data_IF_699898896309
#
_entry.id   IF_699898896309
#
_cell.length_a   1.000
_cell.length_b   1.000
_cell.length_c   1.000
_cell.angle_alpha   90.00
_cell.angle_beta   90.00
_cell.angle_gamma   90.00
#
_symmetry.space_group_name_H-M   'P 1'
#
loop_
_entity.id
_entity.type
_entity.pdbx_description
1 polymer ?
#
# COMPACT_ATOMS: atom_id res chain seq x y z
N UNK A 1 15.04 1.70 3.54
CA UNK A 1 15.07 1.26 1.80
C UNK A 1 14.82 2.75 0.85
N UNK A 2 15.32 2.30 -0.33
CA UNK A 2 15.26 3.75 -0.72
C UNK A 2 13.52 3.83 -1.70
N UNK A 3 13.23 5.28 -1.23
CA UNK A 3 12.05 5.13 -1.89
C UNK A 3 11.75 5.26 -3.06
N UNK A 4 13.25 5.29 -4.09
CA UNK A 4 13.15 5.04 -5.84
C UNK A 4 12.58 3.38 -5.99
N UNK A 5 12.90 2.49 -5.07
CA UNK A 5 13.15 0.98 -5.44
C UNK A 5 11.72 0.36 -4.99
N UNK A 6 11.24 0.78 -3.37
CA UNK A 6 10.19 0.21 -2.62
C UNK A 6 9.01 1.05 -2.35
N UNK A 7 8.78 2.40 -2.94
CA UNK A 7 8.17 3.49 -2.45
C UNK A 7 7.99 3.79 -1.26
N UNK A 8 7.72 4.96 -0.77
CA UNK A 8 7.92 5.18 0.97
C UNK A 8 8.01 4.30 1.90
N UNK A 9 8.35 4.53 3.15
CA UNK A 9 8.75 3.87 4.03
C UNK A 9 7.91 4.69 5.18
N UNK A 10 6.66 3.72 5.45
CA UNK A 10 5.96 3.78 6.52
C UNK A 10 6.28 3.77 7.80
N UNK A 11 5.98 5.02 8.22
CA UNK A 11 6.15 4.46 10.08
C UNK A 11 5.10 4.34 11.19
N UNK A 12 5.32 3.47 11.94
CA UNK A 12 4.54 3.17 12.55
C UNK A 12 4.65 3.54 14.04
N UNK A 13 3.37 3.73 14.96
CA UNK A 13 3.17 4.67 16.21
C UNK A 13 4.56 3.54 16.97
N UNK A 14 5.02 2.49 17.22
CA UNK A 14 5.82 2.16 17.77
C UNK A 14 7.65 2.09 17.62
N UNK A 15 7.56 3.14 16.26
CA UNK A 15 8.77 3.60 15.42
C UNK A 15 9.27 2.60 14.90
N UNK A 16 8.43 1.25 14.46
CA UNK A 16 8.77 0.42 13.39
C UNK A 16 8.74 1.46 11.90
N UNK A 17 9.93 0.84 10.92
CA UNK A 17 9.69 1.00 9.73
C UNK A 17 9.38 -0.40 8.89
N UNK A 18 8.05 0.42 8.20
CA UNK A 18 7.41 -1.16 7.36
C UNK A 18 7.32 -0.62 6.17
N UNK A 19 6.80 -1.63 5.30
CA UNK A 19 6.40 -1.27 3.96
C UNK A 19 5.19 -0.73 3.87
N UNK A 20 4.74 0.65 2.60
CA UNK A 20 3.68 1.55 2.49
C UNK A 20 2.32 0.48 2.61
N UNK A 21 2.41 -0.85 2.22
CA UNK A 21 1.15 -1.75 2.18
C UNK A 21 -0.10 -1.51 3.50
N UNK A 22 1.36 -1.78 4.67
CA UNK A 22 0.58 -1.81 6.09
C UNK A 22 0.01 -0.48 5.90
N UNK A 23 0.04 0.97 5.81
CA UNK A 23 -0.61 2.11 6.08
C UNK A 23 -1.96 1.91 5.28
N UNK A 24 -1.96 0.95 4.22
CA UNK A 24 -3.34 0.64 3.80
C UNK A 24 -4.33 0.28 5.36
N UNK A 25 -3.78 -0.70 5.70
CA UNK A 25 -4.70 -1.56 6.95
C UNK A 25 -5.04 -0.45 8.31
N UNK A 26 -3.89 0.32 8.44
CA UNK A 26 -4.02 1.40 9.45
C UNK A 26 -5.66 2.39 8.98
N UNK A 27 -5.42 2.85 7.43
CA UNK A 27 -6.81 3.67 7.38
C UNK A 27 -7.65 3.49 6.85
N UNK A 28 -8.26 1.93 6.87
CA UNK A 28 -9.11 1.28 6.16
C UNK A 28 -9.74 0.60 7.39
N UNK A 29 -8.73 0.13 8.34
CA UNK A 29 -9.71 -0.55 9.26
C UNK A 29 -9.53 0.21 10.76
N UNK A 30 -9.08 1.33 10.86
CA UNK A 30 -8.62 1.85 12.23
C UNK A 30 -8.22 1.27 13.64
N UNK A 31 -7.18 0.69 12.77
CA UNK A 31 -6.42 0.03 13.72
C UNK A 31 -4.91 0.57 13.71
N UNK A 32 -4.24 -0.03 14.92
CA UNK A 32 -2.73 0.73 15.18
C UNK A 32 -1.76 -0.50 15.33
N UNK A 33 -1.28 -0.79 14.20
CA UNK A 33 -0.29 -1.74 13.77
C UNK A 33 1.15 -1.67 14.54
N UNK A 34 1.83 -2.70 15.32
CA UNK A 34 3.04 -2.59 15.50
C UNK A 34 4.41 -3.15 14.30
N UNK A 35 5.60 -3.31 14.61
CA UNK A 35 6.73 -3.62 13.98
C UNK A 35 6.70 -4.73 13.88
N UNK A 36 5.98 -6.03 14.31
CA UNK A 36 6.06 -7.49 14.34
C UNK A 36 4.70 -7.28 13.40
N UNK A 37 3.81 -6.48 12.90
CA UNK A 37 2.62 -7.08 11.58
C UNK A 37 3.29 -7.02 10.49
N UNK A 38 4.76 -6.80 10.20
CA UNK A 38 5.61 -6.63 9.33
C UNK A 38 6.48 -7.79 9.36
N UNK A 39 6.34 -9.04 8.89
CA UNK A 39 7.12 -10.28 8.08
C UNK A 39 7.48 -9.95 7.74
N UNK A 40 9.16 -9.89 7.86
CA UNK A 40 9.68 -10.33 6.57
C UNK A 40 11.41 -11.77 6.53
N UNK A 41 11.55 -11.90 5.33
CA UNK A 41 12.51 -13.05 5.33
C UNK A 41 13.61 -13.11 6.11
N UNK A 42 13.63 -11.67 6.08
CA UNK A 42 15.28 -11.84 7.20
C UNK A 42 14.94 -12.04 8.33
N UNK A 43 13.86 -11.11 8.79
CA UNK A 43 13.18 -11.38 10.63
C UNK A 43 12.93 -12.36 10.76
N UNK A 44 12.67 -13.14 9.92
CA UNK A 44 12.41 -15.01 10.22
C UNK A 44 14.04 -15.49 10.07
N UNK A 45 14.69 -15.29 8.86
CA UNK A 45 15.90 -16.14 9.09
C UNK A 45 16.75 -15.13 10.34
N UNK A 46 17.03 -14.18 10.86
CA UNK A 46 17.34 -13.39 11.84
C UNK A 46 17.00 -14.65 13.28
N UNK A 47 15.99 -14.51 13.62
CA UNK A 47 15.04 -15.15 14.66
C UNK A 47 16.04 -16.47 14.63
N UNK A 48 15.75 -17.36 13.79
CA UNK A 48 15.90 -18.36 13.34
C UNK A 48 17.33 -19.09 13.93
N UNK A 49 18.37 -18.00 13.14
CA UNK A 49 19.99 -17.76 12.99
C UNK A 49 20.56 -17.55 14.87
N UNK A 50 19.95 -16.89 15.57
CA UNK A 50 19.85 -16.55 16.61
C UNK A 50 19.66 -17.50 17.76
N UNK A 51 18.08 -18.15 17.62
CA UNK A 51 18.00 -19.08 18.15
C UNK A 51 18.95 -19.89 18.19
N UNK A 52 19.57 -20.60 16.97
CA UNK A 52 20.32 -21.62 16.73
C UNK A 52 21.89 -21.40 17.43
N UNK A 53 22.61 -20.22 17.65
CA UNK A 53 23.49 -19.78 18.26
C UNK A 53 23.59 -19.93 20.01
N UNK A 54 22.25 -19.58 20.61
CA UNK A 54 21.87 -19.97 21.63
C UNK A 54 21.79 -21.22 22.12
N UNK A 55 21.45 -22.40 21.25
CA UNK A 55 21.13 -23.66 21.24
C UNK A 55 19.52 -24.00 21.51
N UNK A 56 19.38 -23.39 21.41
CA UNK A 56 17.73 -23.43 21.39
C UNK A 56 17.09 -25.13 20.53
N UNK A 57 17.81 -25.14 19.46
CA UNK A 57 17.85 -26.62 18.83
C UNK A 57 18.39 -28.03 19.26
N UNK A 58 19.04 -27.41 20.41
CA UNK A 58 19.94 -28.82 21.39
C UNK A 58 20.62 -29.58 20.65
N UNK A 59 21.25 -28.29 19.13
CA UNK A 59 22.57 -29.14 18.56
C UNK A 59 21.98 -30.15 17.86
N UNK A 60 21.25 -29.90 16.69
CA UNK A 60 19.86 -30.48 16.21
C UNK A 60 20.42 -29.45 14.87
N UNK A 61 20.34 -29.83 13.69
CA UNK A 61 20.84 -28.91 12.19
C UNK A 61 19.31 -28.30 11.54
N UNK A 62 19.47 -27.30 11.76
CA UNK A 62 18.13 -26.32 10.95
C UNK A 62 17.96 -26.22 10.17
N UNK A 63 17.09 -26.69 9.50
CA UNK A 63 16.18 -26.65 7.71
C UNK A 63 15.43 -25.83 7.69
N UNK A 64 14.89 -25.09 6.48
CA UNK A 64 13.85 -25.05 6.35
C UNK A 64 12.40 -25.44 6.85
N UNK A 65 12.35 -26.50 6.40
CA UNK A 65 11.38 -27.33 7.13
C UNK A 65 11.98 -28.41 7.98
N UNK A 66 11.20 -28.29 9.67
CA UNK A 66 9.94 -27.60 9.92
C UNK A 66 10.68 -26.20 10.60
N UNK A 67 12.09 -25.83 10.59
CA UNK A 67 12.21 -24.59 11.19
C UNK A 67 11.56 -23.33 10.90
N UNK A 68 12.07 -22.61 9.90
CA UNK A 68 11.67 -21.68 9.39
C UNK A 68 10.05 -21.52 9.25
N UNK A 69 9.47 -22.91 8.90
CA UNK A 69 8.00 -22.69 8.65
C UNK A 69 7.20 -22.78 10.11
N UNK A 70 7.96 -23.38 11.15
CA UNK A 70 7.66 -23.30 12.46
C UNK A 70 7.48 -21.42 13.31
N UNK A 71 8.58 -21.17 12.51
CA UNK A 71 8.99 -19.38 13.02
C UNK A 71 8.31 -18.65 12.73
N UNK A 72 7.56 -19.01 11.25
CA UNK A 72 6.62 -18.20 10.50
C UNK A 72 5.32 -18.82 10.93
N UNK A 73 5.00 -19.88 11.76
CA UNK A 73 3.59 -20.09 12.15
C UNK A 73 3.33 -19.57 13.48
N UNK A 74 4.04 -19.67 14.11
CA UNK A 74 4.36 -19.04 15.73
C UNK A 74 4.41 -17.31 15.77
N UNK A 75 4.81 -17.05 14.80
CA UNK A 75 5.24 -15.33 14.77
C UNK A 75 3.69 -14.99 14.22
N UNK A 76 2.90 -15.58 13.43
CA UNK A 76 1.43 -15.57 12.75
C UNK A 76 0.52 -15.61 14.35
N UNK A 77 0.70 -16.59 14.96
CA UNK A 77 -0.07 -17.23 16.02
C UNK A 77 0.15 -16.25 17.45
N UNK A 78 1.73 -16.08 17.33
CA UNK A 78 1.87 -14.77 17.98
C UNK A 78 1.38 -13.39 18.56
N UNK A 79 1.49 -13.06 17.39
CA UNK A 79 1.06 -11.49 17.04
C UNK A 79 -0.71 -11.23 16.68
N UNK A 80 -1.35 -12.68 16.18
CA UNK A 80 -2.54 -12.24 16.32
C UNK A 80 -3.62 -12.18 17.27
N UNK A 81 -2.72 -12.99 18.44
CA UNK A 81 -3.42 -12.15 19.85
C UNK A 81 -3.47 -11.37 20.35
N UNK A 82 -2.82 -10.51 19.86
CA UNK A 82 -2.40 -9.13 20.64
C UNK A 82 -2.96 -7.82 19.90
N UNK A 83 -3.73 -7.34 20.86
CA UNK A 83 -4.87 -6.19 20.02
C UNK A 83 -4.67 -4.64 19.33
N UNK A 84 -4.81 -4.56 18.35
CA UNK A 84 -4.55 -3.78 17.99
C UNK A 84 -5.21 -2.45 17.56
N UNK A 85 -6.88 -2.87 17.93
CA UNK A 85 -7.88 -1.62 17.57
C UNK A 85 -8.22 -1.08 18.98
N UNK A 86 -7.30 -1.14 20.21
CA UNK A 86 -7.46 -0.34 21.83
C UNK A 86 -8.22 -1.29 22.61
N UNK A 87 -9.29 -2.53 22.01
CA UNK A 87 -9.53 -3.14 22.72
C UNK A 87 -8.84 -4.09 23.61
N UNK A 88 -9.72 -5.03 25.16
CA UNK A 88 -8.85 -5.78 25.56
C UNK A 88 -9.13 -7.30 24.64
N UNK A 89 -8.37 -8.18 24.35
CA UNK A 89 -8.64 -9.40 24.19
C UNK A 89 -8.34 -9.77 22.95
N UNK A 90 -7.72 -10.74 22.28
CA UNK A 90 -7.31 -10.89 20.62
C UNK A 90 -8.58 -10.63 19.77
N UNK A 91 -8.27 -10.65 18.30
CA UNK A 91 -8.89 -10.39 17.47
C UNK A 91 -9.83 -11.52 17.15
N UNK A 92 -10.77 -11.64 16.67
CA UNK A 92 -11.69 -12.84 16.17
C UNK A 92 -11.30 -13.12 14.38
N UNK A 93 -10.79 -12.48 13.77
CA UNK A 93 -10.25 -12.85 12.27
C UNK A 93 -8.68 -11.64 12.26
N UNK A 94 -8.20 -12.57 11.71
CA UNK A 94 -6.63 -12.08 11.53
C UNK A 94 -6.55 -12.07 9.72
N UNK A 95 -6.00 -11.02 8.99
CA UNK A 95 -6.10 -10.96 8.04
C UNK A 95 -4.76 -10.74 7.59
N UNK A 96 -4.26 -12.30 7.10
CA UNK A 96 -2.68 -12.51 6.38
C UNK A 96 -2.58 -11.73 4.68
N UNK A 97 -1.72 -11.29 4.76
CA UNK A 97 -1.14 -10.98 3.34
C UNK A 97 0.08 -11.86 3.10
N UNK A 98 0.04 -12.45 2.30
CA UNK A 98 1.22 -12.86 1.62
C UNK A 98 1.97 -12.10 0.38
N UNK A 99 2.61 -11.22 0.71
CA UNK A 99 3.25 -10.06 -0.66
C UNK A 99 4.14 -11.05 -1.27
N UNK A 100 4.34 -10.40 -2.57
CA UNK A 100 5.03 -11.38 -3.94
C UNK A 100 3.99 -11.95 -4.66
N UNK A 101 4.11 -13.15 -4.99
CA UNK A 101 3.78 -13.83 -6.11
C UNK A 101 3.54 -15.29 -5.89
N UNK A 102 2.90 -15.96 -6.36
CA UNK A 102 2.54 -17.09 -6.10
C UNK A 102 3.78 -18.36 -7.15
N UNK A 103 4.60 -18.80 -6.73
CA UNK A 103 5.64 -19.86 -7.69
C UNK A 103 6.71 -18.97 -7.65
N UNK A 104 7.14 -17.60 -6.95
CA UNK A 104 8.68 -17.69 -6.59
C UNK A 104 9.32 -17.99 -5.65
N UNK A 105 10.83 -18.15 -5.49
CA UNK A 105 11.39 -18.85 -4.96
C UNK A 105 11.04 -18.46 -3.50
N UNK A 106 11.00 -17.03 -3.07
CA UNK A 106 11.29 -16.22 -2.27
C UNK A 106 9.76 -16.44 -1.16
N UNK A 107 8.52 -17.03 -1.92
CA UNK A 107 7.74 -17.09 -1.03
C UNK A 107 7.43 -18.72 -0.85
N UNK A 108 8.39 -19.66 -1.61
CA UNK A 108 8.43 -20.92 -0.98
C UNK A 108 7.84 -21.58 0.26
N UNK A 109 8.67 -20.82 1.42
CA UNK A 109 8.89 -21.04 2.72
C UNK A 109 7.69 -20.43 3.06
N UNK A 110 7.04 -19.68 2.75
CA UNK A 110 5.72 -18.98 3.47
C UNK A 110 4.48 -19.79 3.08
N UNK A 111 4.42 -20.26 1.96
CA UNK A 111 3.73 -20.80 1.09
C UNK A 111 3.42 -22.39 2.06
N UNK A 112 4.47 -22.90 2.43
CA UNK A 112 4.80 -24.07 3.24
C UNK A 112 4.40 -23.64 4.61
N UNK A 113 4.67 -22.88 5.41
CA UNK A 113 3.99 -22.41 6.13
C UNK A 113 2.24 -21.93 6.42
N UNK A 114 2.08 -21.51 5.68
CA UNK A 114 0.81 -21.04 5.56
C UNK A 114 -0.07 -22.42 5.63
N UNK A 115 0.17 -23.20 4.87
CA UNK A 115 0.10 -24.86 4.44
C UNK A 115 0.20 -25.65 5.36
N UNK A 116 0.72 -25.57 6.36
CA UNK A 116 0.84 -26.25 7.32
C UNK A 116 -0.29 -25.75 8.61
N UNK A 117 -0.25 -24.09 8.83
CA UNK A 117 -1.00 -23.61 9.40
C UNK A 117 -2.40 -23.85 9.54
N UNK A 118 -3.02 -23.75 7.81
CA UNK A 118 -4.14 -24.20 7.62
C UNK A 118 -4.43 -26.17 8.15
N UNK A 119 -3.89 -26.32 8.10
CA UNK A 119 -3.98 -28.13 8.94
C UNK A 119 -4.16 -27.78 10.79
N UNK A 120 -3.11 -27.15 10.84
CA UNK A 120 -3.03 -26.86 12.77
C UNK A 120 -3.99 -26.29 13.35
N UNK A 121 -5.10 -24.97 12.21
CA UNK A 121 -5.90 -23.99 12.97
C UNK A 121 -6.88 -24.79 12.46
N UNK A 122 -7.11 -25.74 11.45
CA UNK A 122 -8.16 -26.38 11.18
C UNK A 122 -9.28 -25.74 10.03
N UNK A 123 -9.90 -26.52 9.42
CA UNK A 123 -10.37 -26.16 7.94
C UNK A 123 -11.57 -24.76 8.55
N UNK A 124 -12.37 -24.82 9.61
CA UNK A 124 -13.25 -23.78 9.41
C UNK A 124 -12.93 -22.15 10.62
N UNK A 125 -11.35 -22.62 10.62
CA UNK A 125 -10.61 -20.82 10.85
C UNK A 125 -9.69 -20.73 10.00
N UNK A 126 -9.81 -21.66 8.95
CA UNK A 126 -8.73 -20.76 7.53
C UNK A 126 -9.28 -20.63 6.38
N UNK A 127 -9.42 -19.36 5.85
CA UNK A 127 -10.00 -19.07 4.80
C UNK A 127 -8.53 -18.51 3.61
N UNK A 128 -8.87 -18.55 2.63
CA UNK A 128 -7.80 -18.84 1.64
C UNK A 128 -8.25 -17.96 0.65
N UNK A 129 -8.15 -16.15 0.17
CA UNK A 129 -8.69 -15.52 -0.95
C UNK A 129 -6.86 -15.72 -1.86
N UNK A 130 -7.01 -16.13 -3.16
CA UNK A 130 -6.34 -15.83 -4.17
C UNK A 130 -6.78 -14.86 -5.07
N UNK A 131 -5.50 -14.00 -5.39
CA UNK A 131 -5.99 -12.23 -5.97
C UNK A 131 -5.32 -13.07 -7.23
N UNK A 132 -6.12 -12.92 -8.46
CA UNK A 132 -5.31 -13.30 -9.55
C UNK A 132 -5.62 -12.00 -10.65
N UNK A 133 -5.07 -11.74 -11.83
CA UNK A 133 -5.06 -10.50 -13.35
C UNK A 133 -6.06 -11.61 -13.82
N UNK A 134 -7.19 -10.70 -14.49
CA UNK A 134 -7.70 -11.41 -15.76
C UNK A 134 -7.29 -10.54 -16.85
N UNK A 135 -6.25 -10.34 -17.51
CA UNK A 135 -6.01 -9.40 -18.64
C UNK A 135 -6.89 -9.51 -19.78
N UNK A 136 -7.31 -8.30 -20.50
CA UNK A 136 -8.22 -8.21 -21.58
C UNK A 136 -7.03 -7.62 -22.48
N UNK A 137 -7.55 -8.60 -23.67
CA UNK A 137 -6.02 -8.56 -24.41
C UNK A 137 -6.81 -7.58 -26.22
N UNK A 138 -6.33 -6.59 -26.48
CA UNK A 138 -6.73 -5.68 -27.88
C UNK A 138 -8.09 -5.04 -27.98
N UNK A 139 -7.91 -4.81 -29.46
CA UNK A 139 -9.80 -4.13 -30.09
C UNK A 139 -10.75 -4.82 -30.24
N UNK A 140 -10.92 -6.38 -29.88
CA UNK A 140 -11.23 -7.62 -29.47
C UNK A 140 -12.19 -7.22 -28.44
N UNK A 141 -11.91 -7.18 -27.31
CA UNK A 141 -12.01 -7.00 -25.34
C UNK A 141 -12.17 -8.20 -25.00
N UNK A 142 -11.12 -9.36 -25.58
CA UNK A 142 -11.51 -10.81 -25.14
C UNK A 142 -10.65 -10.85 -23.34
N UNK A 143 -11.33 -11.41 -22.48
CA UNK A 143 -10.93 -11.61 -21.46
C UNK A 143 -9.93 -13.10 -20.95
N UNK A 144 -8.97 -12.83 -20.88
CA UNK A 144 -7.85 -14.44 -20.68
C UNK A 144 -7.93 -14.70 -19.42
N UNK A 145 -8.09 -16.19 -19.11
CA UNK A 145 -8.35 -16.85 -18.16
C UNK A 145 -6.80 -17.39 -17.86
N UNK A 146 -6.55 -17.86 -18.66
CA UNK A 146 -5.23 -19.13 -18.73
C UNK A 146 -4.21 -18.99 -17.49
N UNK A 147 -3.23 -17.10 -17.45
CA UNK A 147 -2.70 -16.89 -16.67
C UNK A 147 -3.36 -17.09 -15.01
N UNK A 148 -4.28 -17.26 -14.60
CA UNK A 148 -5.62 -17.01 -13.42
C UNK A 148 -5.28 -19.00 -13.43
N UNK A 149 -5.87 -19.66 -14.47
CA UNK A 149 -5.29 -21.18 -14.48
C UNK A 149 -4.10 -21.57 -13.84
N UNK A 150 -3.15 -21.22 -14.12
CA UNK A 150 -1.82 -22.05 -14.06
C UNK A 150 -1.34 -21.16 -12.47
N UNK A 151 -1.72 -20.00 -12.41
CA UNK A 151 -1.76 -19.41 -11.08
C UNK A 151 -1.71 -20.17 -9.69
N UNK A 152 -3.55 -20.96 -10.17
CA UNK A 152 -3.98 -22.03 -9.79
C UNK A 152 -3.40 -22.86 -9.47
N UNK A 153 -3.22 -23.26 -10.46
CA UNK A 153 -2.54 -24.73 -10.32
C UNK A 153 -1.14 -24.87 -9.69
N UNK A 154 -0.48 -23.64 -9.78
CA UNK A 154 0.41 -23.89 -8.98
C UNK A 154 0.68 -24.15 -7.39
N UNK A 155 -0.48 -22.97 -7.20
CA UNK A 155 -1.23 -22.97 -5.44
C UNK A 155 -1.20 -24.11 -4.72
N UNK A 156 -2.35 -24.76 -6.10
CA UNK A 156 -2.13 -26.29 -5.22
C UNK A 156 -1.14 -27.25 -5.24
N UNK A 157 -0.28 -27.20 -6.30
CA UNK A 157 1.07 -28.04 -6.20
C UNK A 157 1.56 -28.02 -5.18
N UNK A 158 1.57 -26.15 -4.24
CA UNK A 158 2.09 -26.18 -3.33
C UNK A 158 1.16 -26.61 -2.29
N UNK A 159 -0.20 -27.36 -2.23
CA UNK A 159 -1.14 -27.92 -1.28
C UNK A 159 -2.01 -26.79 -0.73
N UNK A 160 -1.95 -25.57 -1.32
CA UNK A 160 -3.31 -24.76 -1.14
C UNK A 160 -4.00 -24.48 -2.05
N UNK A 161 -5.45 -24.61 -1.62
CA UNK A 161 -6.71 -24.30 -2.15
C UNK A 161 -7.83 -23.13 -2.14
N UNK A 162 -7.56 -22.44 -2.99
CA UNK A 162 -7.98 -21.07 -2.50
C UNK A 162 -9.95 -21.28 -2.77
N UNK A 163 -10.05 -20.93 -1.80
CA UNK A 163 -11.99 -20.75 -1.27
C UNK A 163 -12.67 -19.48 -1.89
N UNK A 164 -12.12 -18.65 -2.53
CA UNK A 164 -12.38 -17.61 -2.54
C UNK A 164 -11.16 -17.38 -4.32
N UNK A 165 -11.86 -16.76 -5.26
CA UNK A 165 -10.53 -16.41 -6.26
C UNK A 165 -11.22 -15.01 -6.76
N UNK A 166 -10.70 -13.74 -6.42
CA UNK A 166 -10.66 -12.99 -6.62
C UNK A 166 -9.73 -12.21 -8.21
N UNK A 167 -10.40 -12.21 -9.13
CA UNK A 167 -9.96 -12.04 -10.61
C UNK A 167 -10.23 -10.26 -10.72
N UNK A 168 -8.88 -9.62 -10.68
CA UNK A 168 -8.98 -7.95 -11.12
C UNK A 168 -8.72 -8.16 -12.74
N UNK A 169 -9.59 -6.87 -13.09
CA UNK A 169 -9.73 -6.92 -14.53
C UNK A 169 -10.10 -5.03 -14.93
N UNK A 170 -9.53 -4.70 -15.94
CA UNK A 170 -9.99 -3.42 -16.63
C UNK A 170 -11.50 -3.73 -16.61
N UNK A 171 -12.03 -4.31 -17.12
CA UNK A 171 -13.42 -4.59 -17.16
C UNK A 171 -14.45 -5.31 -16.13
N UNK A 172 -15.65 -5.39 -16.02
CA UNK A 172 -16.50 -6.31 -15.66
C UNK A 172 -16.62 -7.81 -16.17
N UNK A 173 -16.28 -9.01 -15.81
CA UNK A 173 -15.94 -10.08 -16.15
C UNK A 173 -17.27 -10.63 -16.75
N UNK A 174 -17.11 -11.24 -17.69
CA UNK A 174 -18.58 -12.05 -18.20
C UNK A 174 -18.70 -13.47 -17.61
N UNK A 175 -19.58 -13.71 -17.97
CA UNK A 175 -20.25 -14.99 -16.79
C UNK A 175 -19.79 -16.23 -18.07
N UNK A 176 -19.52 -16.49 -18.68
CA UNK A 176 -18.86 -17.42 -19.41
C UNK A 176 -17.04 -17.36 -19.16
N UNK A 177 -16.28 -16.52 -18.82
CA UNK A 177 -15.56 -16.42 -17.96
C UNK A 177 -15.39 -16.38 -16.94
N UNK A 178 -16.81 -16.13 -15.82
CA UNK A 178 -16.47 -17.04 -14.48
C UNK A 178 -17.20 -18.50 -14.38
N UNK A 179 -17.65 -18.64 -15.20
CA UNK A 179 -17.88 -20.44 -15.82
C UNK A 179 -16.62 -21.09 -15.94
N UNK A 180 -15.91 -20.70 -16.97
CA UNK A 180 -14.61 -21.28 -17.62
C UNK A 180 -13.99 -21.52 -16.33
N UNK A 181 -13.75 -19.85 -15.19
CA UNK A 181 -12.80 -20.25 -14.36
C UNK A 181 -13.46 -21.03 -13.02
N UNK A 182 -14.41 -21.39 -12.79
CA UNK A 182 -15.09 -22.17 -12.22
C UNK A 182 -14.38 -23.43 -12.13
N UNK A 183 -15.08 -23.92 -13.29
CA UNK A 183 -14.83 -25.09 -13.98
C UNK A 183 -13.08 -25.59 -13.82
N UNK A 184 -12.07 -24.83 -14.07
CA UNK A 184 -10.69 -24.84 -14.59
C UNK A 184 -9.89 -24.45 -12.70
N UNK A 185 -10.49 -23.93 -12.46
CA UNK A 185 -9.72 -23.12 -10.93
C UNK A 185 -10.44 -24.48 -9.67
N UNK A 186 -11.25 -24.86 -10.23
CA UNK A 186 -12.37 -26.12 -8.74
C UNK A 186 -12.35 -24.86 -7.61
N UNK A 187 -12.97 -23.56 -7.99
CA UNK A 187 -13.89 -22.57 -7.38
C UNK A 187 -15.33 -22.52 -7.59
N UNK A 188 -16.18 -22.73 -6.46
CA UNK A 188 -17.95 -22.60 -7.18
C UNK A 188 -17.79 -21.06 -7.66
N UNK A 189 -18.46 -21.10 -9.33
CA UNK A 189 -18.65 -19.45 -9.58
C UNK A 189 -19.20 -18.58 -8.66
N UNK A 190 -20.05 -18.96 -7.72
CA UNK A 190 -20.21 -17.73 -6.40
C UNK A 190 -18.83 -17.05 -6.11
N UNK A 191 -17.93 -17.92 -5.40
CA UNK A 191 -17.01 -17.72 -5.04
C UNK A 191 -15.91 -16.52 -5.81
N UNK A 192 -16.32 -16.23 -6.97
CA UNK A 192 -15.36 -15.59 -7.91
C UNK A 192 -15.65 -14.42 -7.91
N UNK A 193 -14.64 -14.03 -7.33
CA UNK A 193 -15.28 -12.14 -6.97
C UNK A 193 -14.84 -11.02 -8.72
N UNK A 194 -15.17 -10.45 -9.14
CA UNK A 194 -14.97 -9.54 -10.16
C UNK A 194 -14.59 -8.06 -9.55
N UNK A 195 -13.37 -8.69 -9.72
CA UNK A 195 -12.62 -6.70 -9.05
C UNK A 195 -12.25 -6.36 -10.22
N UNK A 196 -13.41 -5.51 -10.84
CA UNK A 196 -12.79 -4.30 -12.10
C UNK A 196 -12.30 -3.07 -11.97
N UNK A 197 -12.31 -2.12 -12.39
CA UNK A 197 -11.41 -1.06 -12.12
C UNK A 197 -12.28 -0.15 -11.96
N UNK A 198 -12.56 0.40 -10.91
CA UNK A 198 -13.41 1.43 -10.34
C UNK A 198 -13.30 2.70 -10.00
N UNK A 199 -14.20 3.46 -10.12
CA UNK A 199 -13.55 5.26 -10.45
C UNK A 199 -12.43 5.33 -8.96
N UNK A 200 -12.77 5.12 -7.75
CA UNK A 200 -12.15 5.34 -6.79
C UNK A 200 -12.03 3.88 -5.62
N UNK A 201 -11.16 4.08 -4.84
CA UNK A 201 -10.91 3.31 -3.81
C UNK A 201 -12.49 2.66 -3.17
N UNK A 202 -12.75 3.68 -2.53
CA UNK A 202 -14.08 3.71 -1.63
C UNK A 202 -14.95 2.26 -2.47
N UNK A 203 -15.39 2.30 -3.97
CA UNK A 203 -16.25 1.49 -4.60
C UNK A 203 -15.61 -0.57 -3.78
N UNK A 204 -14.68 -0.36 -3.83
CA UNK A 204 -14.04 -1.73 -3.77
C UNK A 204 -15.32 -2.44 -2.57
N UNK A 205 -15.11 -2.10 -1.56
CA UNK A 205 -16.04 -2.47 -0.32
C UNK A 205 -17.30 -3.02 -1.03
N UNK A 206 -17.94 -1.82 -1.79
CA UNK A 206 -19.27 -1.89 -2.06
C UNK A 206 -19.25 -2.83 -3.39
N UNK A 207 -18.29 -2.82 -4.42
CA UNK A 207 -18.40 -3.93 -5.25
C UNK A 207 -18.09 -5.42 -5.16
N UNK A 208 -17.25 -5.72 -3.50
CA UNK A 208 -16.84 -6.56 -2.85
C UNK A 208 -18.51 -7.54 -2.16
N UNK A 209 -20.06 -6.55 -0.97
CA UNK A 209 -20.73 -6.75 -0.43
C UNK A 209 -21.89 -6.82 -1.72
N UNK A 210 -21.87 -6.83 -2.74
CA UNK A 210 -22.74 -6.55 -4.47
C UNK A 210 -22.25 -7.81 -4.47
N UNK A 211 -21.23 -8.57 -4.69
CA UNK A 211 -21.00 -9.97 -4.70
C UNK A 211 -21.11 -10.98 -3.57
N UNK A 212 -21.68 -10.55 -2.26
CA UNK A 212 -21.90 -11.69 -1.67
C UNK A 212 -20.77 -12.06 -0.90
N UNK A 213 -19.01 -11.29 -1.04
CA UNK A 213 -18.03 -11.92 -0.48
C UNK A 213 -17.98 -11.72 0.61
N UNK A 214 -18.70 -10.77 1.39
CA UNK A 214 -18.81 -10.86 2.74
C UNK A 214 -19.07 -12.36 3.35
N UNK A 215 -20.40 -12.59 3.03
CA UNK A 215 -20.99 -13.77 3.18
C UNK A 215 -20.31 -15.20 3.16
N UNK A 216 -19.50 -14.97 2.26
CA UNK A 216 -18.91 -16.59 1.50
C UNK A 216 -17.45 -16.64 2.24
N UNK A 217 -16.66 -15.38 2.52
CA UNK A 217 -16.18 -15.06 3.74
C UNK A 217 -16.63 -16.41 5.24
N UNK A 218 -17.58 -15.34 5.65
CA UNK A 218 -18.48 -15.66 7.01
C UNK A 218 -18.24 -17.10 6.75
N UNK A 219 -19.31 -17.56 6.01
CA UNK A 219 -19.71 -18.81 5.78
C UNK A 219 -18.10 -19.84 6.30
N UNK A 220 -17.17 -19.52 5.08
CA UNK A 220 -15.82 -20.31 5.50
C UNK A 220 -15.24 -20.56 6.68
N UNK A 221 -15.65 -19.57 7.27
CA UNK A 221 -14.76 -19.12 8.82
C UNK A 221 -16.01 -19.25 10.07
N UNK A 222 -17.28 -20.15 10.04
CA UNK A 222 -18.38 -20.42 10.29
C UNK A 222 -18.35 -19.62 11.27
N UNK A 223 -18.74 -18.11 11.06
CA UNK A 223 -18.95 -17.02 11.66
C UNK A 223 -20.68 -16.77 11.11
N UNK A 224 -21.18 -17.36 10.25
CA UNK A 224 -22.64 -16.59 9.86
C UNK A 224 -23.89 -16.52 11.13
N UNK A 225 -23.66 -17.45 12.34
CA UNK A 225 -24.74 -17.73 13.25
C UNK A 225 -24.25 -16.17 14.13
N UNK A 226 -23.00 -14.83 14.18
CA UNK A 226 -22.62 -14.45 15.15
C UNK A 226 -22.43 -13.00 14.24
N UNK A 227 -22.36 -12.85 12.91
CA UNK A 227 -22.05 -11.60 12.20
C UNK A 227 -22.89 -11.28 11.48
N UNK A 228 -23.15 -9.71 12.19
CA UNK A 228 -24.06 -8.76 11.17
C UNK A 228 -24.05 -8.61 9.80
N UNK A 229 -25.01 -8.02 9.21
CA UNK A 229 -24.59 -7.37 7.88
C UNK A 229 -24.03 -6.50 7.61
N UNK A 230 -22.96 -6.28 6.78
CA UNK A 230 -21.93 -4.83 7.02
C UNK A 230 -22.56 -3.77 6.84
N UNK A 231 -22.45 -2.60 7.62
CA UNK A 231 -22.99 -1.56 7.48
C UNK A 231 -21.75 -0.69 6.64
N UNK A 232 -22.12 -0.27 5.58
CA UNK A 232 -21.46 0.28 4.26
C UNK A 232 -22.00 1.77 3.90
N UNK A 233 -22.70 2.58 4.61
CA UNK A 233 -23.57 3.77 4.70
C UNK A 233 -22.22 4.95 4.11
N UNK A 234 -21.18 4.78 5.43
CA UNK A 234 -19.87 5.69 5.22
C UNK A 234 -19.66 5.87 3.48
N UNK A 235 -19.08 4.55 3.46
CA UNK A 235 -18.21 4.08 2.06
C UNK A 235 -19.10 4.32 1.00
N UNK A 236 -20.28 4.10 0.84
CA UNK A 236 -21.29 4.74 0.17
C UNK A 236 -21.33 5.78 -0.24
N UNK A 237 -21.18 6.89 1.00
CA UNK A 237 -21.56 8.33 1.24
C UNK A 237 -19.93 9.09 0.64
N UNK A 238 -18.74 8.28 1.32
CA UNK A 238 -17.77 8.96 0.52
C UNK A 238 -17.32 8.59 -0.89
N UNK A 239 -17.65 7.66 -1.48
CA UNK A 239 -17.51 6.91 -2.62
C UNK A 239 -18.39 8.00 -3.53
N UNK A 240 -19.69 8.02 -3.46
CA UNK A 240 -20.70 8.96 -3.99
C UNK A 240 -20.45 10.75 -3.99
N UNK A 241 -19.41 11.20 -2.93
CA UNK A 241 -18.97 12.32 -2.83
C UNK A 241 -17.80 12.56 -3.42
N UNK A 242 -16.56 11.58 -3.64
CA UNK A 242 -15.76 11.75 -4.50
C UNK A 242 -16.44 12.06 -6.07
N UNK A 243 -17.15 10.87 -6.53
CA UNK A 243 -17.41 11.06 -7.59
C UNK A 243 -18.07 12.31 -8.51
N UNK A 244 -18.87 12.92 -7.53
CA UNK A 244 -19.55 14.28 -7.50
C UNK A 244 -18.36 15.05 -7.72
N UNK A 245 -17.22 15.18 -7.18
CA UNK A 245 -16.54 16.45 -6.73
C UNK A 245 -16.06 17.26 -7.84
N UNK A 246 -16.83 18.48 -8.32
CA UNK A 246 -16.37 19.28 -9.40
C UNK A 246 -15.25 20.88 -9.11
N UNK A 247 -15.48 20.81 -8.44
CA UNK A 247 -14.11 22.01 -8.02
C UNK A 247 -12.97 21.33 -7.84
N UNK A 248 -11.86 21.76 -8.18
CA UNK A 248 -10.55 21.24 -7.93
C UNK A 248 -9.32 21.93 -7.70
N UNK A 249 -8.68 22.02 -6.50
CA UNK A 249 -7.94 22.52 -6.17
C UNK A 249 -6.38 22.51 -6.91
N UNK A 250 -5.27 22.63 -7.08
CA UNK A 250 -4.26 22.94 -7.34
C UNK A 250 -2.76 22.72 -6.69
N UNK A 251 -2.06 21.65 -6.34
CA UNK A 251 -1.29 21.81 -5.36
C UNK A 251 0.11 21.26 -5.91
N UNK A 252 1.02 22.18 -6.20
CA UNK A 252 2.75 21.88 -6.51
C UNK A 252 3.23 21.12 -5.57
N UNK A 253 3.52 20.18 -5.76
CA UNK A 253 4.08 19.34 -4.89
C UNK A 253 6.02 19.25 -5.71
N UNK A 254 6.73 19.82 -5.02
CA UNK A 254 8.38 19.84 -5.19
C UNK A 254 8.66 19.01 -4.37
N UNK A 255 9.47 18.23 -4.96
CA UNK A 255 9.86 16.92 -4.73
C UNK A 255 11.25 16.24 -5.70
N UNK A 256 11.63 15.27 -4.69
CA UNK A 256 12.80 14.52 -5.11
C UNK A 256 12.50 13.66 -6.21
N UNK A 257 12.03 13.13 -6.07
CA UNK A 257 11.33 11.42 -6.37
C UNK A 257 9.56 11.55 -7.84
N UNK A 258 9.81 12.16 -8.80
CA UNK A 258 8.59 12.78 -9.28
C UNK A 258 7.90 11.71 -10.01
N UNK A 259 9.22 10.79 -10.68
CA UNK A 259 9.29 10.15 -11.42
C UNK A 259 8.07 8.46 -10.80
N UNK A 260 8.01 8.58 -9.58
CA UNK A 260 7.31 7.68 -8.78
C UNK A 260 6.71 8.15 -7.82
N UNK A 261 5.18 8.02 -8.43
CA UNK A 261 3.90 8.04 -7.21
C UNK A 261 4.54 7.61 -6.15
N UNK A 262 4.42 6.50 -6.21
CA UNK A 262 4.48 5.60 -5.13
C UNK A 262 5.89 6.03 -3.79
N UNK A 263 6.09 6.45 -3.47
CA UNK A 263 7.04 7.37 -3.12
C UNK A 263 6.99 8.29 -2.17
N UNK A 264 5.52 8.74 -2.34
CA UNK A 264 4.60 9.85 -1.78
C UNK A 264 3.52 9.81 -1.57
N UNK A 265 2.97 8.29 -1.67
CA UNK A 265 1.68 7.71 -1.54
C UNK A 265 1.20 8.68 -0.39
N UNK A 266 1.50 8.29 0.66
CA UNK A 266 0.60 8.61 2.61
C UNK A 266 0.62 9.86 2.02
N UNK A 267 1.14 10.76 1.42
CA UNK A 267 0.98 12.26 1.55
C UNK A 267 -0.26 12.63 0.42
N UNK A 268 -0.14 11.69 -1.02
CA UNK A 268 -1.27 11.73 -1.81
C UNK A 268 -2.58 11.57 -1.32
N UNK A 269 -2.32 10.23 -0.25
CA UNK A 269 -3.48 9.67 0.46
C UNK A 269 -4.26 10.86 1.59
N UNK A 270 -3.69 11.65 2.02
CA UNK A 270 -3.62 12.63 3.22
C UNK A 270 -4.52 13.65 2.63
N UNK A 271 -3.95 14.20 1.45
CA UNK A 271 -4.10 15.23 0.59
C UNK A 271 -5.63 14.98 0.24
N UNK A 272 -5.51 13.87 -0.32
CA UNK A 272 -7.05 13.35 -0.75
C UNK A 272 -8.13 13.03 0.12
N UNK A 273 -7.92 12.74 1.13
CA UNK A 273 -8.99 13.00 2.23
C UNK A 273 -9.12 14.21 3.11
N UNK A 274 -8.38 15.47 3.03
CA UNK A 274 -7.95 16.69 3.55
C UNK A 274 -9.33 17.33 2.23
N UNK A 275 -8.93 17.38 1.14
CA UNK A 275 -9.69 17.65 -0.03
C UNK A 275 -11.36 17.43 -0.04
N UNK A 276 -11.55 15.58 0.15
CA UNK A 276 -12.86 15.69 0.19
C UNK A 276 -13.60 16.24 1.51
N UNK A 277 -13.23 16.58 2.69
CA UNK A 277 -13.90 16.74 3.55
C UNK A 277 -14.28 18.50 3.00
N UNK A 278 -13.42 19.06 2.35
CA UNK A 278 -13.48 20.54 2.07
C UNK A 278 -14.50 20.49 0.97
N UNK A 279 -14.90 19.30 0.27
CA UNK A 279 -15.45 19.63 -1.10
C UNK A 279 -15.00 19.79 -2.02
N UNK A 280 -13.31 19.70 -2.55
CA UNK A 280 -12.72 19.85 -3.60
C UNK A 280 -11.60 18.84 -3.93
N UNK A 281 -11.39 18.08 -5.24
CA UNK A 281 -10.79 17.46 -5.72
C UNK A 281 -9.56 17.98 -6.09
N UNK A 282 -8.52 17.23 -5.24
CA UNK A 282 -7.05 17.39 -5.72
C UNK A 282 -6.04 17.28 -6.73
N UNK A 283 -5.61 18.09 -7.58
CA UNK A 283 -4.77 17.88 -8.65
C UNK A 283 -3.58 18.46 -8.24
N UNK A 284 -3.16 17.38 -7.87
CA UNK A 284 -1.38 17.11 -7.42
C UNK A 284 -0.46 17.17 -8.63
N UNK A 285 0.38 18.79 -8.74
CA UNK A 285 1.07 19.07 -10.44
C UNK A 285 2.84 18.82 -9.33
N UNK A 286 3.05 17.80 -10.07
CA UNK A 286 4.84 17.23 -9.68
C UNK A 286 5.56 17.94 -10.14
N UNK A 287 6.76 18.80 -9.61
CA UNK A 287 7.43 19.45 -10.18
C UNK A 287 8.81 18.86 -9.20
N UNK A 288 10.05 18.58 -10.11
CA UNK A 288 11.00 17.40 -9.79
C UNK A 288 11.54 18.97 -9.61
N UNK A 289 11.91 19.04 -7.94
CA UNK A 289 13.08 20.13 -7.42
C UNK A 289 13.86 20.46 -8.06
N UNK A 290 15.03 19.75 -8.84
CA UNK A 290 15.94 20.16 -9.79
C UNK A 290 15.59 21.03 -10.79
N UNK A 291 14.52 20.77 -11.38
CA UNK A 291 14.43 21.13 -12.48
C UNK A 291 14.03 22.89 -12.22
N UNK A 292 13.79 23.08 -10.91
CA UNK A 292 13.60 24.74 -10.16
C UNK A 292 15.21 25.16 -10.01
N UNK A 293 16.13 24.72 -10.09
CA UNK A 293 17.23 25.38 -9.98
C UNK A 293 18.01 25.86 -11.18
N UNK A 294 18.80 27.01 -10.41
CA UNK A 294 19.60 27.80 -11.83
C UNK A 294 20.08 27.01 -12.84
N UNK A 295 20.90 26.12 -13.01
CA UNK A 295 21.34 25.33 -13.32
C UNK A 295 20.76 24.43 -14.32
N UNK A 296 19.37 24.23 -14.27
CA UNK A 296 18.70 23.79 -15.03
C UNK A 296 18.13 24.68 -15.87
N UNK A 297 18.06 26.03 -15.53
CA UNK A 297 17.83 27.54 -16.88
C UNK A 297 18.80 27.08 -18.14
N UNK A 298 19.84 26.98 -17.58
CA UNK A 298 21.23 26.48 -18.77
C UNK A 298 20.94 24.86 -19.68
N UNK A 299 21.14 24.10 -18.96
CA UNK A 299 20.84 22.79 -18.96
C UNK A 299 19.84 21.97 -19.47
N UNK A 300 18.51 22.49 -19.27
CA UNK A 300 16.91 21.95 -19.72
C UNK A 300 16.31 22.98 -19.43
N UNK A 301 16.33 23.90 -20.07
CA UNK A 301 15.92 25.41 -20.38
C UNK A 301 13.90 24.97 -20.11
N UNK A 302 13.52 24.13 -21.35
CA UNK A 302 12.34 23.69 -21.34
C UNK A 302 11.85 23.33 -19.75
N UNK A 303 12.38 21.94 -19.75
CA UNK A 303 11.72 21.54 -18.06
C UNK A 303 12.15 22.77 -17.39
N UNK A 304 12.86 23.77 -16.97
CA UNK A 304 13.14 24.69 -15.65
C UNK A 304 11.75 25.37 -16.23
N UNK A 305 11.54 25.83 -17.64
CA UNK A 305 10.30 27.08 -17.87
C UNK A 305 9.18 26.04 -17.55
N UNK A 306 8.72 25.16 -17.84
CA UNK A 306 7.39 24.15 -17.20
C UNK A 306 7.67 24.26 -15.46
N UNK A 307 8.59 23.59 -15.09
CA UNK A 307 8.68 23.67 -13.83
C UNK A 307 8.11 25.02 -13.10
N UNK A 308 8.48 25.73 -13.16
CA UNK A 308 8.58 27.15 -12.80
C UNK A 308 6.51 27.62 -13.18
N UNK A 309 6.21 27.42 -14.53
CA UNK A 309 5.08 27.75 -14.86
C UNK A 309 3.99 27.04 -13.99
N UNK A 310 4.10 25.73 -13.82
CA UNK A 310 3.79 24.98 -12.74
C UNK A 310 3.31 25.27 -11.36
N UNK A 311 4.69 25.65 -11.13
CA UNK A 311 4.76 26.64 -9.02
C UNK A 311 3.80 27.37 -9.37
N UNK A 312 3.91 28.47 -10.58
CA UNK A 312 3.56 30.08 -10.35
C UNK A 312 1.53 29.53 -11.03
N UNK A 313 1.34 28.39 -11.15
CA UNK A 313 -0.25 28.62 -11.17
C UNK A 313 -0.69 27.77 -10.29
N UNK A 314 0.16 27.29 -9.39
CA UNK A 314 -0.59 26.18 -8.52
C UNK A 314 -1.09 26.98 -6.96
N UNK A 315 -2.14 26.63 -6.40
CA UNK A 315 -3.00 27.51 -5.39
C UNK A 315 -2.33 27.29 -3.85
N UNK A 316 -1.19 26.05 -3.68
CA UNK A 316 -0.08 26.16 -2.39
C UNK A 316 0.67 25.27 -2.61
N UNK A 317 1.78 25.53 -2.55
CA UNK A 317 3.16 24.67 -2.65
C UNK A 317 3.35 23.71 -1.70
N UNK A 318 3.79 22.34 -1.48
CA UNK A 318 3.94 20.98 -0.66
C UNK A 318 5.05 20.94 -0.83
N UNK A 319 6.15 21.03 0.22
CA UNK A 319 7.49 20.23 -0.18
C UNK A 319 7.45 19.16 1.26
N UNK A 320 7.57 17.56 0.57
CA UNK A 320 7.23 16.71 0.88
C UNK A 320 8.62 16.24 1.50
N UNK A 321 8.73 15.25 2.59
CA UNK A 321 10.28 14.91 3.09
C UNK A 321 10.84 14.54 1.97
N UNK A 322 12.53 14.01 2.13
CA UNK A 322 13.62 13.78 1.03
C UNK A 322 14.58 13.50 1.78
N UNK A 323 16.02 12.95 1.24
CA UNK A 323 17.49 12.75 1.77
C UNK A 323 18.50 12.91 0.85
N UNK A 324 19.46 13.71 1.39
CA UNK A 324 20.55 13.35 0.59
C UNK A 324 20.55 15.21 -0.06
N UNK A 325 21.53 15.67 -0.46
CA UNK A 325 21.52 17.23 -0.81
C UNK A 325 20.60 17.58 -2.91
N UNK A 326 20.66 16.61 -3.18
CA UNK A 326 19.60 16.61 -4.45
C UNK A 326 18.73 17.26 -4.19
N UNK A 327 18.12 18.31 -5.42
CA UNK A 327 17.30 19.28 -5.69
C UNK A 327 16.53 20.28 -3.85
N UNK A 328 17.66 20.00 -3.29
CA UNK A 328 17.79 21.23 -2.22
C UNK A 328 17.24 22.73 -2.36
N UNK A 329 18.27 23.14 -2.99
CA UNK A 329 18.34 24.91 -3.33
C UNK A 329 16.91 24.49 -4.87
N UNK A 330 16.26 23.82 -5.53
CA UNK A 330 15.17 24.11 -5.98
C UNK A 330 13.74 24.03 -4.96
N UNK A 331 13.84 23.67 -3.73
CA UNK A 331 12.91 23.43 -3.02
C UNK A 331 12.74 24.66 -1.95
N UNK A 332 14.15 25.13 -1.85
CA UNK A 332 14.20 26.67 -1.32
C UNK A 332 13.75 27.50 -2.10
N UNK A 333 14.13 27.42 -3.30
CA UNK A 333 13.50 28.62 -4.25
C UNK A 333 11.58 28.22 -4.73
N UNK A 334 11.60 27.06 -3.93
CA UNK A 334 9.98 27.08 -4.43
C UNK A 334 9.18 27.77 -3.36
N UNK A 335 10.30 27.39 -1.41
CA UNK A 335 9.95 28.52 -0.74
C UNK A 335 9.63 29.53 -0.39
N UNK A 336 10.69 30.35 -1.08
CA UNK A 336 11.16 31.63 -1.60
C UNK A 336 9.58 32.07 -2.08
N UNK A 337 9.28 31.06 -3.56
CA UNK A 337 8.43 31.91 -4.44
C UNK A 337 7.19 31.68 -3.25
N UNK A 338 6.65 30.85 -2.86
CA UNK A 338 5.61 30.95 -2.18
C UNK A 338 5.63 32.46 -0.82
N UNK A 339 6.93 32.24 -0.16
CA UNK A 339 6.88 33.50 0.52
C UNK A 339 6.53 34.56 -0.14
N UNK A 340 7.46 35.05 -0.62
CA UNK A 340 7.09 36.56 -1.49
C UNK A 340 5.58 36.52 -2.32
N UNK A 341 5.01 35.74 -2.61
CA UNK A 341 4.18 35.55 -3.46
C UNK A 341 2.62 35.14 -2.75
N UNK A 342 2.96 35.06 -1.02
CA UNK A 342 1.79 34.99 -0.35
C UNK A 342 0.91 33.06 -0.86
N UNK A 343 1.65 32.79 -1.25
CA UNK A 343 1.35 31.33 -1.31
C UNK A 343 1.52 30.04 -0.41
N UNK A 344 0.30 29.62 0.04
CA UNK A 344 0.16 28.61 1.25
C UNK A 344 0.97 27.96 1.35
N UNK A 345 1.99 27.67 1.71
CA UNK A 345 3.09 26.86 2.02
C UNK A 345 2.70 25.47 3.00
N UNK A 346 3.28 24.07 2.94
CA UNK A 346 3.60 23.01 3.28
C UNK A 346 5.08 22.18 3.51
N UNK A 347 5.27 22.25 4.42
CA UNK A 347 6.86 21.71 4.74
C UNK A 347 6.34 20.33 5.69
N UNK A 348 6.91 19.18 4.88
CA UNK A 348 6.91 18.30 5.49
C UNK A 348 8.19 17.45 5.90
N UNK A 349 8.66 17.24 7.23
CA UNK A 349 10.66 16.99 7.44
C UNK A 349 11.03 17.80 7.22
N UNK A 350 12.01 17.66 5.78
CA UNK A 350 13.15 18.21 4.98
C UNK A 350 12.13 19.81 4.76
N UNK A 351 11.01 19.07 4.22
CA UNK A 351 10.10 20.49 3.60
C UNK A 351 10.20 21.65 4.69
N UNK A 352 9.81 21.10 6.12
CA UNK A 352 9.86 22.47 7.33
C UNK A 352 11.27 22.81 7.20
N UNK A 353 12.26 22.29 7.28
CA UNK A 353 13.91 22.47 7.23
C UNK A 353 13.99 23.57 6.27
N UNK A 354 13.49 23.04 5.27
CA UNK A 354 13.97 24.18 3.80
C UNK A 354 13.28 25.53 4.29
N UNK A 355 12.19 26.14 4.76
CA UNK A 355 11.58 26.70 5.18
C UNK A 355 12.15 27.68 5.68
N UNK A 356 13.23 27.19 6.72
CA UNK A 356 13.26 28.04 7.81
C UNK A 356 15.08 27.88 7.49
N UNK A 357 15.55 27.61 6.42
CA UNK A 357 16.69 27.60 5.66
C UNK A 357 16.68 29.23 4.48
N UNK A 358 15.79 29.21 3.99
CA UNK A 358 15.16 29.82 2.75
C UNK A 358 14.72 31.05 3.81
N UNK A 359 14.29 31.20 4.73
CA UNK A 359 14.22 32.59 5.76
C UNK A 359 15.17 32.86 6.15
N UNK A 360 16.02 32.45 6.66
CA UNK A 360 17.45 33.22 7.03
C UNK A 360 18.10 32.85 6.13
N UNK A 361 18.87 33.04 5.32
CA UNK A 361 19.19 33.14 4.15
C UNK A 361 18.45 34.43 3.07
N UNK A 362 17.31 34.53 2.82
CA UNK A 362 17.02 35.86 2.35
C UNK A 362 16.05 36.88 3.32
N UNK A 363 15.91 36.56 4.40
CA UNK A 363 15.32 37.70 4.99
C UNK A 363 16.50 38.39 6.17
N UNK A 364 17.00 37.10 7.04
CA UNK A 364 18.38 37.55 7.96
C UNK A 364 19.72 37.70 7.30
N UNK A 365 19.71 37.48 5.72
CA UNK A 365 21.20 37.59 5.45
C UNK A 365 22.02 36.37 6.12
N UNK A 366 21.82 35.31 6.61
CA UNK A 366 22.59 34.21 7.08
C UNK A 366 22.80 33.41 5.82
N UNK A 367 23.46 33.49 5.10
CA UNK A 367 23.87 32.38 3.99
C UNK A 367 24.88 31.18 4.42
N UNK A 368 25.26 31.01 5.44
CA UNK A 368 26.54 29.75 5.70
C UNK A 368 25.07 28.90 5.98
N UNK A 369 23.98 28.85 6.21
CA UNK A 369 23.15 27.86 7.07
C UNK A 369 22.71 26.98 5.44
N UNK A 370 23.25 26.03 5.82
CA UNK A 370 23.12 24.59 4.55
C UNK A 370 22.01 23.48 4.44
N UNK A 371 22.08 23.04 5.92
CA UNK A 371 20.94 21.91 6.06
C UNK A 371 20.83 22.10 7.64
N UNK A 372 19.62 21.94 8.55
CA UNK A 372 19.65 21.89 9.83
C UNK A 372 19.58 20.33 10.43
N UNK A 373 19.72 19.37 9.35
CA UNK A 373 19.55 18.03 10.08
C UNK A 373 20.16 17.04 8.86
N UNK A 374 21.25 16.59 9.34
CA UNK A 374 22.45 15.81 8.34
C UNK A 374 23.60 16.67 7.31
#
# INVERSE_FOLDING_TARGET
>A
MSPFEHGEVFVLDDGGEVDLDLGNYERFLDVTLTRDNNITTGKIYQSVLERERRGDYLGKTVQVVPHITDAIKNWVESVAVIPVDGKEGPADVCVIELGGTVGDIESMPFIEALRQLSFSVGQDNFCLIHVSLIPVLGVVGEQKTKPTQHSVRELRALGLTPHLLACRSAQPLLQNTKEKLSQFCHVPASNILNIHDVPNIWHVPLLLRNQNAHYAILKQLNYLSVATSPDLQEWTTRAETYDNLTNSVRIAMVGKYVGLTDSYLSVVKALLHACIACSLKPSVDWIAASDLENDSAKLTPEAHAAAWETLRSAACVLVPGGFGDRGVEGMILAAKYARENHVPYLGICLGMQISVIEFARSVCDIFFLKNLFF
#
